data_IF_130202157508
#
_entry.id   IF_130202157508
#
_cell.length_a   1.000
_cell.length_b   1.000
_cell.length_c   1.000
_cell.angle_alpha   90.00
_cell.angle_beta   90.00
_cell.angle_gamma   90.00
#
_symmetry.space_group_name_H-M   'P 1'
#
loop_
_entity.id
_entity.type
_entity.pdbx_description
1 polymer ?
#
# COMPACT_ATOMS: atom_id res chain seq x y z
N UNK A 1 30.25 -6.13 -11.92
CA UNK A 1 28.81 -5.66 -11.94
C UNK A 1 29.66 -4.38 -12.23
N UNK A 2 30.06 -3.26 -11.94
CA UNK A 2 30.07 -1.90 -12.09
C UNK A 2 30.37 -1.48 -13.46
N UNK A 3 31.13 -2.09 -14.20
CA UNK A 3 31.81 -2.01 -15.56
C UNK A 3 30.20 -2.18 -16.66
N UNK A 4 29.54 -3.27 -16.03
CA UNK A 4 28.13 -4.01 -17.13
C UNK A 4 27.02 -2.66 -16.42
N UNK A 5 27.33 -2.33 -15.34
CA UNK A 5 25.83 -1.12 -14.91
C UNK A 5 26.20 0.09 -15.81
N UNK A 6 27.54 0.90 -15.43
CA UNK A 6 28.04 1.76 -16.43
C UNK A 6 27.33 2.19 -18.30
N UNK A 7 27.78 0.79 -18.72
CA UNK A 7 27.19 0.36 -20.23
C UNK A 7 25.65 0.07 -20.13
N UNK A 8 25.10 -0.02 -19.51
CA UNK A 8 23.63 -0.21 -19.40
C UNK A 8 23.26 1.50 -19.12
N UNK A 9 23.81 2.22 -18.55
CA UNK A 9 23.60 3.45 -18.10
C UNK A 9 23.67 4.44 -19.45
N UNK A 10 25.11 3.97 -20.01
CA UNK A 10 25.17 4.93 -21.32
C UNK A 10 24.26 4.43 -22.47
N UNK A 11 23.79 3.31 -22.31
CA UNK A 11 22.94 2.89 -23.85
C UNK A 11 21.75 3.11 -23.52
N UNK A 12 20.85 3.75 -22.30
CA UNK A 12 19.73 4.07 -21.82
C UNK A 12 19.54 5.25 -22.38
N UNK A 13 20.74 6.01 -21.88
CA UNK A 13 21.14 7.51 -22.22
C UNK A 13 21.28 7.74 -23.75
N UNK A 14 22.06 7.30 -24.33
CA UNK A 14 21.88 7.12 -26.05
C UNK A 14 20.88 7.02 -26.87
N UNK A 15 19.84 5.65 -26.05
CA UNK A 15 18.38 6.01 -26.36
C UNK A 15 17.31 6.92 -26.24
N UNK A 16 17.65 7.75 -25.50
CA UNK A 16 16.76 8.71 -24.66
C UNK A 16 15.61 7.75 -23.75
N UNK A 17 16.12 6.64 -23.11
CA UNK A 17 14.95 5.99 -22.84
C UNK A 17 15.06 5.67 -20.97
N UNK A 18 14.28 5.20 -20.58
CA UNK A 18 14.56 4.79 -18.75
C UNK A 18 13.62 3.70 -18.36
N UNK A 19 14.68 3.02 -17.81
CA UNK A 19 13.83 1.59 -17.24
C UNK A 19 12.64 1.84 -15.77
N UNK A 20 12.32 0.90 -15.47
CA UNK A 20 11.21 1.09 -14.62
C UNK A 20 11.81 1.41 -13.41
N UNK A 21 13.33 1.40 -12.75
CA UNK A 21 13.62 1.57 -11.75
C UNK A 21 13.60 2.81 -11.70
N UNK A 22 13.97 3.62 -13.08
CA UNK A 22 14.51 5.01 -13.36
C UNK A 22 13.15 5.98 -13.27
N UNK A 23 12.23 5.55 -13.44
CA UNK A 23 10.76 6.10 -13.26
C UNK A 23 10.60 6.52 -11.60
N UNK A 24 10.98 5.78 -10.85
CA UNK A 24 11.42 6.48 -9.89
C UNK A 24 12.26 7.24 -9.26
N UNK A 25 13.53 6.31 -9.58
CA UNK A 25 15.03 7.24 -8.96
C UNK A 25 15.29 8.12 -9.81
N UNK A 26 14.91 8.73 -11.09
CA UNK A 26 15.48 10.00 -12.20
C UNK A 26 14.66 11.41 -11.12
N UNK A 27 12.96 10.84 -11.03
CA UNK A 27 11.99 12.16 -10.45
C UNK A 27 12.34 12.35 -8.72
N UNK A 28 12.69 11.32 -8.24
CA UNK A 28 13.66 11.43 -6.98
C UNK A 28 14.76 12.54 -7.02
N UNK A 29 15.95 12.20 -7.62
CA UNK A 29 16.61 12.89 -8.10
C UNK A 29 16.78 14.72 -8.66
N UNK A 30 15.59 14.50 -9.80
CA UNK A 30 15.43 16.18 -10.30
C UNK A 30 14.70 16.59 -9.22
N UNK A 31 13.77 16.19 -7.88
CA UNK A 31 13.31 16.99 -7.08
C UNK A 31 14.29 17.34 -6.21
N UNK A 32 15.17 16.51 -5.89
CA UNK A 32 16.51 16.67 -5.17
C UNK A 32 17.43 17.98 -5.32
N UNK A 33 17.94 17.87 -6.60
CA UNK A 33 19.07 18.51 -7.31
C UNK A 33 18.24 19.90 -7.64
N UNK A 34 17.20 19.78 -8.18
CA UNK A 34 16.43 20.94 -8.64
C UNK A 34 15.27 21.90 -7.76
N UNK A 35 15.56 22.27 -6.87
CA UNK A 35 14.79 23.26 -5.79
C UNK A 35 13.76 23.83 -6.35
N UNK A 36 14.27 24.73 -7.78
CA UNK A 36 13.36 25.29 -8.35
C UNK A 36 11.99 24.65 -9.22
N UNK A 37 12.41 23.13 -9.36
CA UNK A 37 11.52 22.48 -10.52
C UNK A 37 10.65 21.33 -8.69
N UNK A 38 11.21 21.27 -8.09
CA UNK A 38 10.33 20.87 -6.64
C UNK A 38 9.31 21.94 -5.96
N UNK A 39 9.62 23.14 -6.16
CA UNK A 39 8.87 24.21 -5.70
C UNK A 39 7.51 24.56 -6.61
N UNK A 40 7.86 24.16 -7.86
CA UNK A 40 7.40 24.00 -9.23
C UNK A 40 5.85 22.97 -9.09
N UNK A 41 6.45 21.66 -8.51
CA UNK A 41 5.62 20.65 -7.95
C UNK A 41 4.50 20.96 -7.17
N UNK A 42 5.44 21.28 -5.86
CA UNK A 42 4.90 21.68 -4.66
C UNK A 42 3.99 22.70 -4.71
N UNK A 43 3.78 23.84 -5.59
CA UNK A 43 2.93 24.82 -5.78
C UNK A 43 1.61 24.07 -6.43
N UNK A 44 1.29 23.42 -7.67
CA UNK A 44 0.60 22.61 -7.72
C UNK A 44 -0.02 21.66 -7.26
N UNK A 45 0.68 20.72 -5.84
CA UNK A 45 0.06 19.91 -4.98
C UNK A 45 -0.77 20.41 -3.66
N UNK A 46 -2.23 20.54 -4.21
CA UNK A 46 -2.71 20.95 -2.84
C UNK A 46 -3.10 20.08 -1.93
N UNK A 47 -3.09 18.93 -2.21
CA UNK A 47 -3.19 17.92 -0.99
C UNK A 47 -2.81 16.49 -2.03
N UNK A 48 -1.97 15.27 -1.24
CA UNK A 48 -1.54 14.21 -1.69
C UNK A 48 -2.19 13.38 -1.00
N UNK A 49 -2.76 12.41 -1.68
CA UNK A 49 -3.32 11.46 -1.32
C UNK A 49 -2.56 9.85 -1.64
N UNK A 50 -2.34 9.10 -0.94
CA UNK A 50 -1.26 7.75 -1.19
C UNK A 50 -2.77 6.74 -0.58
N UNK A 51 -2.39 5.77 -1.31
CA UNK A 51 -3.12 4.44 -0.94
C UNK A 51 -2.23 3.14 -0.85
N UNK A 52 -2.57 2.69 -0.42
CA UNK A 52 -1.80 1.17 -0.10
C UNK A 52 -0.41 1.17 0.30
N UNK A 53 -0.23 2.31 1.25
CA UNK A 53 1.04 2.71 1.87
C UNK A 53 2.00 2.03 2.20
N UNK A 54 2.03 1.16 2.71
CA UNK A 54 2.63 -0.94 3.17
C UNK A 54 3.14 -0.71 1.81
N UNK A 55 2.79 -0.81 1.13
CA UNK A 55 3.53 -1.40 0.20
C UNK A 55 4.41 -0.25 -0.93
N UNK A 56 4.73 1.09 -0.04
CA UNK A 56 5.84 1.36 -0.66
C UNK A 56 7.19 1.11 -0.39
N UNK A 57 8.16 1.61 -1.02
CA UNK A 57 9.91 1.36 -0.79
C UNK A 57 10.61 2.79 -0.30
N UNK A 58 11.59 2.90 0.06
CA UNK A 58 12.48 4.29 0.77
C UNK A 58 12.62 5.23 -0.93
N UNK A 59 12.70 4.62 -1.64
CA UNK A 59 12.57 5.58 -2.65
C UNK A 59 11.44 6.69 -3.07
N UNK A 60 10.41 5.90 -2.69
CA UNK A 60 9.12 6.49 -3.19
C UNK A 60 8.89 7.24 -1.69
N UNK A 61 8.84 6.84 -0.70
CA UNK A 61 8.85 7.61 0.58
C UNK A 61 9.53 8.46 0.69
N UNK A 62 11.17 8.79 0.16
CA UNK A 62 11.92 9.74 -0.01
C UNK A 62 11.27 11.08 -1.14
N UNK A 63 10.44 10.42 -2.59
CA UNK A 63 10.07 11.18 -2.96
C UNK A 63 8.63 11.92 -2.66
N UNK A 64 8.00 11.23 -2.22
CA UNK A 64 6.60 11.69 -1.31
C UNK A 64 7.22 12.69 -0.39
N UNK A 65 8.04 12.65 0.58
CA UNK A 65 8.71 13.68 1.66
C UNK A 65 8.46 15.11 0.65
N UNK A 66 9.71 15.03 -0.33
CA UNK A 66 9.99 16.15 -1.22
C UNK A 66 8.73 16.50 -1.53
N UNK A 67 7.75 16.24 -2.17
CA UNK A 67 6.76 16.28 -2.99
C UNK A 67 5.57 17.29 -1.60
N UNK A 68 5.17 16.76 -0.94
CA UNK A 68 4.24 17.51 0.18
C UNK A 68 5.50 18.54 0.91
N UNK A 69 6.48 19.01 0.58
CA UNK A 69 7.35 20.19 1.41
C UNK A 69 8.31 19.55 2.84
N UNK A 70 8.45 17.93 2.86
CA UNK A 70 9.46 18.08 3.92
C UNK A 70 10.58 17.69 3.00
N UNK A 71 11.74 18.67 3.93
CA UNK A 71 13.13 18.78 3.14
C UNK A 71 13.96 17.57 3.58
N UNK A 72 15.23 17.11 2.53
CA UNK A 72 16.13 16.33 3.28
C UNK A 72 16.33 16.13 4.91
N UNK A 73 16.10 17.43 5.23
CA UNK A 73 16.87 17.50 6.77
C UNK A 73 15.74 17.30 7.32
N UNK A 74 14.46 17.19 7.29
CA UNK A 74 13.15 16.98 7.88
C UNK A 74 12.75 18.18 8.19
N UNK A 75 12.61 19.57 8.24
CA UNK A 75 12.29 21.09 7.33
C UNK A 75 10.72 20.50 6.74
N UNK A 76 10.47 21.51 7.25
CA UNK A 76 9.29 22.09 5.97
C UNK A 76 10.09 23.19 5.24
N UNK A 77 9.39 22.72 3.82
CA UNK A 77 10.04 23.94 2.86
C UNK A 77 9.21 25.36 3.27
N UNK A 78 10.22 26.36 3.47
CA UNK A 78 9.60 27.67 3.50
C UNK A 78 8.66 28.27 2.60
N UNK A 79 7.98 29.03 3.46
CA UNK A 79 6.37 29.48 2.86
C UNK A 79 5.67 28.33 2.27
N UNK A 80 5.41 27.24 2.95
CA UNK A 80 3.93 26.84 2.87
C UNK A 80 3.41 26.43 4.37
N UNK A 81 2.36 26.45 4.37
CA UNK A 81 1.72 25.64 4.85
C UNK A 81 1.51 24.13 4.59
N UNK A 82 1.74 23.16 5.44
CA UNK A 82 2.33 22.14 5.38
C UNK A 82 1.29 21.56 4.03
N UNK A 83 1.88 21.13 3.26
CA UNK A 83 1.25 20.43 2.41
C UNK A 83 0.12 19.44 3.43
N UNK A 84 -1.14 19.16 2.61
CA UNK A 84 -2.44 18.27 2.71
C UNK A 84 -1.73 16.75 2.83
N UNK A 85 -1.67 16.30 3.14
CA UNK A 85 -1.33 14.60 3.02
C UNK A 85 -1.86 14.04 3.86
N UNK A 86 -2.58 12.87 3.21
CA UNK A 86 -2.95 11.65 3.51
C UNK A 86 -2.57 10.26 3.22
N UNK A 87 -2.34 9.49 3.96
CA UNK A 87 -1.57 8.41 3.81
C UNK A 87 -2.95 6.94 4.14
N UNK A 88 -3.27 6.27 3.32
CA UNK A 88 -4.20 4.82 3.70
C UNK A 88 -3.41 3.59 3.63
N UNK A 89 -3.44 3.15 4.12
CA UNK A 89 -2.79 1.72 4.61
C UNK A 89 -3.21 0.69 5.40
N UNK A 90 -2.54 -0.39 5.72
CA UNK A 90 -2.64 -1.75 6.50
C UNK A 90 -1.53 -2.82 6.66
N UNK A 91 -0.63 -2.62 7.77
CA UNK A 91 0.11 -2.95 7.93
C UNK A 91 0.07 -4.02 8.29
N UNK A 92 -1.24 -5.48 8.13
CA UNK A 92 -1.55 -6.68 8.29
C UNK A 92 -1.38 -6.91 6.58
N UNK A 93 -1.49 -5.85 5.84
CA UNK A 93 -1.37 -6.32 4.13
C UNK A 93 -0.08 -6.10 3.48
N UNK A 94 1.38 -5.97 4.03
CA UNK A 94 2.24 -5.42 3.49
C UNK A 94 2.84 -7.25 2.70
N UNK A 95 2.81 -7.28 2.04
CA UNK A 95 3.59 -8.77 1.02
C UNK A 95 4.15 -8.59 0.23
N UNK A 96 4.53 -7.11 -0.42
CA UNK A 96 5.63 -6.73 -0.97
C UNK A 96 6.70 -6.73 -0.66
N UNK A 97 7.23 -7.09 0.13
CA UNK A 97 8.82 -6.58 1.02
C UNK A 97 9.60 -7.68 0.07
N UNK A 98 9.55 -8.24 -0.79
CA UNK A 98 10.31 -8.83 -2.03
C UNK A 98 10.62 -7.50 -3.31
N UNK A 99 9.65 -7.06 -3.46
CA UNK A 99 9.49 -5.91 -4.24
C UNK A 99 10.62 -4.26 -3.48
N UNK A 100 10.98 -4.33 -2.52
CA UNK A 100 11.30 -3.57 -1.67
C UNK A 100 10.80 -2.75 -1.00
N UNK A 101 9.57 -2.89 -0.57
CA UNK A 101 8.33 -2.46 0.61
C UNK A 101 8.58 -2.96 2.03
N UNK A 102 8.55 -1.55 2.53
CA UNK A 102 8.92 -1.52 4.22
C UNK A 102 8.01 -0.87 5.17
N UNK A 103 7.92 -1.53 5.94
CA UNK A 103 6.84 -0.84 7.27
C UNK A 103 7.65 0.07 7.80
N UNK A 104 8.64 0.16 7.73
CA UNK A 104 9.57 1.04 8.15
C UNK A 104 9.11 2.71 7.68
N UNK A 105 8.57 2.91 6.68
CA UNK A 105 7.72 3.69 6.29
C UNK A 105 6.59 4.34 6.98
N UNK A 106 5.82 3.54 7.58
CA UNK A 106 4.84 3.34 8.17
C UNK A 106 5.26 4.43 10.10
N UNK A 107 6.20 3.59 10.20
CA UNK A 107 7.13 4.01 11.32
C UNK A 107 7.39 5.64 11.54
N UNK A 108 8.02 5.52 10.27
CA UNK A 108 8.43 6.94 10.04
C UNK A 108 7.47 8.22 10.40
N UNK A 109 6.54 7.59 9.55
CA UNK A 109 5.88 9.03 9.64
C UNK A 109 4.92 9.95 10.67
N UNK A 110 4.91 9.20 11.88
CA UNK A 110 4.45 10.22 13.48
C UNK A 110 5.85 11.17 13.10
N UNK A 111 7.33 10.38 13.14
CA UNK A 111 8.23 11.38 13.13
C UNK A 111 8.87 12.45 12.56
N UNK A 112 8.44 12.33 10.77
CA UNK A 112 8.47 13.26 10.00
C UNK A 112 7.08 14.13 10.01
N UNK A 113 6.38 13.66 10.39
CA UNK A 113 5.21 14.32 10.27
C UNK A 113 4.21 14.21 11.81
N UNK A 114 4.79 15.09 12.44
CA UNK A 114 4.55 15.62 13.93
C UNK A 114 3.00 16.01 14.29
N UNK A 115 2.31 16.45 13.78
CA UNK A 115 1.03 16.20 13.29
C UNK A 115 0.55 15.40 13.19
N UNK A 116 0.82 14.45 12.39
CA UNK A 116 -0.11 13.47 11.94
C UNK A 116 -1.15 12.50 12.80
N UNK A 117 -1.81 13.01 12.45
CA UNK A 117 -4.00 12.01 13.36
C UNK A 117 -4.08 10.76 12.15
N UNK A 118 -3.55 9.74 13.21
CA UNK A 118 -3.99 8.49 13.08
C UNK A 118 -5.67 8.19 12.91
N UNK A 119 -6.48 7.77 12.04
CA UNK A 119 -7.60 7.45 12.06
C UNK A 119 -7.50 6.00 11.72
N UNK A 120 -8.33 4.97 12.46
CA UNK A 120 -8.50 3.55 12.88
C UNK A 120 -10.03 3.29 11.64
N UNK A 121 -9.60 2.83 10.54
CA UNK A 121 -10.96 2.25 10.23
C UNK A 121 -11.35 0.85 10.47
N UNK A 122 -11.77 0.62 11.55
CA UNK A 122 -12.40 -0.54 12.07
C UNK A 122 -13.88 -1.24 11.61
N UNK A 123 -14.70 -0.52 11.32
CA UNK A 123 -15.67 -0.83 10.51
C UNK A 123 -15.89 -1.76 9.29
N UNK A 124 -16.12 -3.02 9.00
CA UNK A 124 -16.13 -3.34 7.86
C UNK A 124 -17.13 -3.81 7.44
N UNK A 125 -17.68 -3.59 5.70
CA UNK A 125 -18.70 -3.62 5.59
C UNK A 125 -18.77 -4.42 4.07
N UNK A 126 -17.93 -5.37 3.89
CA UNK A 126 -17.96 -6.46 3.33
C UNK A 126 -18.39 -7.35 3.78
N UNK A 127 -18.01 -7.89 4.65
CA UNK A 127 -18.12 -9.21 5.32
C UNK A 127 -18.81 -8.93 6.96
N UNK A 128 -19.61 -10.58 6.90
CA UNK A 128 -20.42 -10.88 8.50
C UNK A 128 -18.94 -11.09 9.34
N UNK A 129 -19.92 -11.04 10.57
CA UNK A 129 -19.34 -11.07 11.79
C UNK A 129 -18.07 -12.45 12.08
N UNK A 130 -19.34 -13.63 11.51
CA UNK A 130 -18.00 -15.31 11.63
C UNK A 130 -16.34 -15.21 10.92
N UNK A 131 -16.84 -14.12 9.56
CA UNK A 131 -15.34 -14.17 8.91
C UNK A 131 -14.74 -13.07 9.23
N UNK A 132 -14.91 -12.02 10.25
CA UNK A 132 -14.30 -11.09 11.08
C UNK A 132 -13.21 -11.66 11.70
N UNK A 133 -14.09 -12.88 12.75
CA UNK A 133 -13.70 -13.43 13.89
C UNK A 133 -12.77 -14.17 13.26
N UNK A 134 -12.70 -14.68 12.59
CA UNK A 134 -11.59 -16.04 12.05
C UNK A 134 -10.46 -14.82 11.43
N UNK A 135 -10.82 -13.89 10.98
CA UNK A 135 -9.44 -12.92 10.34
C UNK A 135 -9.11 -12.58 11.28
N UNK A 136 -10.13 -11.64 12.49
CA UNK A 136 -9.33 -11.43 13.50
C UNK A 136 -8.07 -12.08 14.37
N UNK A 137 -8.57 -13.74 14.38
CA UNK A 137 -8.00 -15.00 15.35
C UNK A 137 -6.90 -14.89 14.72
N UNK A 138 -6.89 -15.14 13.38
CA UNK A 138 -5.34 -15.37 12.54
C UNK A 138 -4.88 -14.14 12.58
N UNK A 139 -4.77 -12.84 12.00
CA UNK A 139 -4.05 -12.02 12.01
C UNK A 139 -3.79 -11.03 13.69
N UNK A 140 -4.36 -11.86 14.84
CA UNK A 140 -4.13 -11.22 16.30
C UNK A 140 -3.01 -11.61 16.60
N UNK A 141 -2.50 -12.56 16.45
CA UNK A 141 -0.47 -12.91 16.80
C UNK A 141 0.26 -12.44 16.40
N UNK A 142 0.30 -11.53 15.25
CA UNK A 142 1.58 -10.29 14.60
C UNK A 142 1.12 -8.99 15.04
N UNK A 143 2.73 -9.16 15.00
CA UNK A 143 3.30 -7.72 15.88
C UNK A 143 2.40 -6.25 14.97
N UNK A 144 1.72 -5.62 15.56
CA UNK A 144 0.86 -4.58 15.35
C UNK A 144 1.85 -3.39 15.30
N UNK A 145 1.65 -2.38 14.47
CA UNK A 145 2.17 -1.54 14.27
C UNK A 145 1.05 -0.42 14.71
N UNK A 146 -0.12 -0.89 13.63
CA UNK A 146 -1.10 0.27 14.67
C UNK A 146 -2.63 -0.98 14.99
N UNK A 147 -2.63 -1.54 16.24
CA UNK A 147 -4.23 -2.63 16.82
C UNK A 147 -4.97 -1.81 16.41
N UNK A 148 -5.77 -2.52 15.72
CA UNK A 148 -7.05 -2.40 14.87
C UNK A 148 -8.14 -3.79 15.57
N UNK A 149 -9.12 -3.95 15.51
CA UNK A 149 -9.76 -4.47 15.31
C UNK A 149 -11.05 -4.92 14.54
N UNK A 150 -11.44 -5.66 13.55
CA UNK A 150 -12.86 -5.29 12.48
C UNK A 150 -13.68 -5.99 13.11
N UNK A 151 -15.13 -5.13 12.94
CA UNK A 151 -16.24 -5.15 13.39
C UNK A 151 -17.48 -5.01 12.20
N UNK A 152 -18.43 -5.23 12.18
CA UNK A 152 -19.68 -5.43 11.20
C UNK A 152 -20.80 -5.34 11.73
N UNK A 153 -21.77 -4.67 10.81
CA UNK A 153 -23.37 -4.10 11.29
C UNK A 153 -24.00 -5.74 10.46
N UNK A 154 -23.11 -6.41 9.35
CA UNK A 154 -23.97 -7.29 8.91
C UNK A 154 -24.40 -8.34 9.32
N UNK A 155 -24.60 -8.75 11.17
CA UNK A 155 -24.41 -9.59 11.69
C UNK A 155 -23.66 -11.08 11.64
N UNK A 156 -24.06 -11.97 12.15
CA UNK A 156 -23.37 -13.36 12.22
C UNK A 156 -22.90 -13.98 10.43
N UNK A 157 -24.18 -14.48 10.27
CA UNK A 157 -23.84 -14.46 8.79
C UNK A 157 -23.50 -16.15 8.73
N UNK A 158 -23.31 -16.87 7.68
CA UNK A 158 -22.58 -18.30 7.38
C UNK A 158 -21.89 -18.54 8.29
N UNK A 159 -21.25 -19.90 8.91
CA UNK A 159 -19.78 -20.29 9.49
C UNK A 159 -19.08 -20.33 8.75
N UNK A 160 -17.89 -20.15 9.08
CA UNK A 160 -16.47 -20.31 8.34
C UNK A 160 -16.76 -21.63 8.13
N UNK A 161 -16.32 -21.98 7.19
CA UNK A 161 -16.14 -24.14 6.28
C UNK A 161 -14.93 -24.18 6.36
N UNK A 162 -14.18 -24.76 7.03
CA UNK A 162 -12.76 -25.47 6.11
C UNK A 162 -13.01 -26.94 5.37
N UNK A 163 -12.73 -26.53 3.91
CA UNK A 163 -12.82 -27.65 3.07
C UNK A 163 -11.33 -27.97 2.67
N UNK A 164 -11.23 -29.58 2.73
CA UNK A 164 -9.65 -30.35 2.47
C UNK A 164 -10.04 -30.52 0.78
N UNK A 165 -8.42 -30.93 -0.25
CA UNK A 165 -8.72 -31.21 -0.92
C UNK A 165 -7.46 -31.73 -1.45
N UNK A 166 -7.53 -32.98 -2.00
CA UNK A 166 -5.75 -33.72 -2.30
C UNK A 166 -5.69 -33.32 -3.08
N UNK A 167 -5.72 -32.21 -4.00
CA UNK A 167 -5.11 -32.08 -5.57
C UNK A 167 -6.42 -30.70 -5.65
N UNK A 168 -5.17 -29.26 -6.77
CA UNK A 168 -6.00 -28.56 -7.03
C UNK A 168 -6.87 -28.84 -8.02
N UNK A 169 -7.40 -29.82 -8.67
CA UNK A 169 -8.17 -29.62 -9.63
C UNK A 169 -9.27 -30.55 -8.68
N UNK A 170 -9.26 -31.18 -7.28
CA UNK A 170 -10.24 -31.40 -6.83
C UNK A 170 -11.12 -30.68 -5.83
N UNK A 171 -9.26 -29.42 -5.94
CA UNK A 171 -10.27 -28.09 -4.72
C UNK A 171 -11.31 -27.56 -5.94
N UNK A 172 -10.44 -27.42 -7.18
CA UNK A 172 -11.58 -26.39 -7.97
C UNK A 172 -13.01 -27.21 -8.38
N UNK A 173 -12.91 -28.51 -8.27
CA UNK A 173 -13.78 -29.50 -9.11
C UNK A 173 -15.63 -29.12 -7.65
N UNK A 174 -14.71 -28.92 -6.30
CA UNK A 174 -15.53 -28.85 -5.04
C UNK A 174 -16.08 -26.94 -5.19
N UNK A 175 -15.43 -26.34 -5.54
CA UNK A 175 -15.96 -24.79 -5.65
C UNK A 175 -16.80 -24.76 -6.51
N UNK A 176 -16.59 -25.80 -7.69
CA UNK A 176 -17.86 -25.70 -9.05
C UNK A 176 -19.06 -26.18 -8.09
N UNK A 177 -18.76 -27.42 -7.80
CA UNK A 177 -20.02 -27.94 -7.44
C UNK A 177 -20.74 -27.15 -6.61
N UNK A 178 -20.18 -26.27 -5.60
CA UNK A 178 -20.90 -25.72 -4.42
C UNK A 178 -21.31 -24.13 -5.13
N UNK A 179 -20.68 -23.75 -6.27
CA UNK A 179 -21.36 -22.62 -7.00
C UNK A 179 -22.64 -23.21 -7.68
N UNK A 180 -22.54 -24.51 -8.46
CA UNK A 180 -23.80 -24.84 -8.97
C UNK A 180 -24.81 -25.25 -8.22
N UNK A 181 -24.52 -25.58 -7.41
CA UNK A 181 -26.07 -25.72 -5.63
C UNK A 181 -25.81 -24.71 -5.33
N UNK A 182 -25.68 -23.47 -5.21
CA UNK A 182 -25.75 -22.73 -4.57
C UNK A 182 -27.07 -21.54 -5.63
N UNK A 183 -26.33 -21.87 -6.98
CA UNK A 183 -27.26 -21.31 -8.07
C UNK A 183 -28.41 -22.21 -8.20
N UNK A 184 -28.67 -23.62 -7.98
CA UNK A 184 -30.14 -24.25 -8.30
C UNK A 184 -30.56 -23.79 -7.13
N UNK A 185 -30.15 -23.64 -5.88
CA UNK A 185 -30.82 -23.39 -4.63
C UNK A 185 -31.68 -21.63 -4.70
N UNK A 186 -31.40 -20.99 -5.87
CA UNK A 186 -31.49 -19.87 -5.96
C UNK A 186 -30.73 -18.74 -4.95
N UNK A 187 -29.87 -19.04 -4.58
CA UNK A 187 -28.70 -18.25 -3.38
C UNK A 187 -28.07 -17.86 -4.31
N UNK A 188 -27.67 -17.90 -5.43
CA UNK A 188 -26.81 -17.26 -6.08
C UNK A 188 -27.28 -17.02 -7.84
N UNK A 189 -26.95 -15.61 -8.13
CA UNK A 189 -27.66 -15.12 -9.43
C UNK A 189 -25.91 -14.56 -9.98
N UNK A 190 -26.31 -15.08 -11.78
CA UNK A 190 -25.11 -14.46 -12.42
C UNK A 190 -25.46 -12.60 -12.35
N UNK A 191 -24.03 -12.14 -12.08
CA UNK A 191 -24.51 -10.77 -11.72
C UNK A 191 -24.32 -10.27 -13.46
#
# INVERSE_FOLDING_TARGET
AAVVMGRYEERLSAYQSVDFDDLISLPLKLLRDHPEVRAQWQAQMGHVLVDEYQDTNATQYAMLKLLVGCEPDGSLSPGKDAARFTAVGDDDQSIYGWRGATLDNLRLLPQDFPQLKVIKLEQNYRSTSAILRAANNVIGPNPKLYPKNLWSDLGEGEPVRVVDADTEEHEAERVVARIQSLRADGLAQPG
#
